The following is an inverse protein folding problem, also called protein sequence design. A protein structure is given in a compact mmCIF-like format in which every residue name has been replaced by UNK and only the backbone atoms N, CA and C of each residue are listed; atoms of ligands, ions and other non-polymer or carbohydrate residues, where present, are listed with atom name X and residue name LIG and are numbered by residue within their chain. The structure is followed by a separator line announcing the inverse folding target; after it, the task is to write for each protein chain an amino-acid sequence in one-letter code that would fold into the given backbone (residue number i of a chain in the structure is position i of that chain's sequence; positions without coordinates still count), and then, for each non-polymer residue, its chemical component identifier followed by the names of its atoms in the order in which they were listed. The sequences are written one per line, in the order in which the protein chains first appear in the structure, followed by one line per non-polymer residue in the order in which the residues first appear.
data_IF_753371538347
#
_entry.id   IF_753371538347
#
_cell.length_a   1.000
_cell.length_b   1.000
_cell.length_c   1.000
_cell.angle_alpha   90.00
_cell.angle_beta   90.00
_cell.angle_gamma   90.00
#
_symmetry.space_group_name_H-M   'P 1'
#
loop_
_entity.id
_entity.type
_entity.pdbx_description
1 polymer ?
#
# COMPACT_ATOMS: atom_id res chain seq x y z
N UNK A 1 -4.91 43.85 6.52
CA UNK A 1 -3.94 42.78 6.31
C UNK A 1 -4.77 41.88 5.16
N UNK A 2 -4.80 41.76 4.04
CA UNK A 2 -5.59 41.03 2.97
C UNK A 2 -4.75 40.14 3.36
N UNK A 3 -5.47 38.95 3.11
CA UNK A 3 -5.33 37.81 2.85
C UNK A 3 -5.21 37.54 1.63
N UNK A 4 -4.26 37.19 0.49
CA UNK A 4 -4.12 36.49 -0.88
C UNK A 4 -4.73 34.94 -0.05
N UNK A 5 -5.41 34.52 -1.14
CA UNK A 5 -5.49 33.28 -0.93
C UNK A 5 -4.53 32.36 -2.23
N UNK A 6 -3.84 31.50 -1.13
CA UNK A 6 -2.82 30.23 -2.02
C UNK A 6 -3.68 29.31 -3.30
N UNK A 7 -4.02 29.94 -4.30
CA UNK A 7 -4.26 29.16 -5.33
C UNK A 7 -3.50 29.37 -6.51
N UNK A 8 -2.48 28.27 -6.09
CA UNK A 8 -1.20 27.50 -6.89
C UNK A 8 -1.44 25.99 -6.96
N UNK A 9 -3.06 25.44 -7.42
CA UNK A 9 -3.18 24.11 -7.71
C UNK A 9 -2.10 23.74 -8.74
N UNK A 10 -1.59 24.07 -9.42
CA UNK A 10 -0.80 23.92 -10.97
C UNK A 10 0.47 23.57 -10.95
N UNK A 11 1.01 23.24 -9.36
CA UNK A 11 2.75 22.79 -9.41
C UNK A 11 2.27 21.34 -9.46
N UNK A 12 2.67 20.85 -10.85
CA UNK A 12 3.49 19.67 -10.58
C UNK A 12 4.53 18.86 -9.79
N UNK A 13 3.80 18.05 -9.02
CA UNK A 13 5.09 17.76 -8.23
C UNK A 13 5.63 16.77 -9.00
N UNK A 14 7.12 16.62 -9.59
CA UNK A 14 7.88 15.93 -10.15
C UNK A 14 7.62 14.08 -9.67
N UNK A 15 6.81 13.19 -10.44
CA UNK A 15 6.96 12.11 -10.33
C UNK A 15 8.69 11.50 -10.60
N UNK A 16 9.13 10.86 -9.97
CA UNK A 16 9.61 10.41 -10.60
C UNK A 16 9.84 9.18 -10.86
N UNK A 17 10.44 8.51 -12.70
CA UNK A 17 9.96 7.11 -13.22
C UNK A 17 10.68 5.99 -12.73
N UNK A 18 10.37 5.29 -11.90
CA UNK A 18 10.75 4.09 -11.09
C UNK A 18 11.73 3.56 -12.44
N UNK A 19 12.53 3.25 -11.72
CA UNK A 19 14.47 2.62 -12.39
C UNK A 19 14.51 1.37 -13.15
N UNK A 20 13.47 0.83 -12.64
CA UNK A 20 13.21 -0.53 -13.10
C UNK A 20 11.64 -1.48 -12.08
N UNK A 21 11.76 -2.98 -12.47
CA UNK A 21 10.68 -3.76 -11.95
C UNK A 21 10.64 -3.18 -10.46
N UNK A 22 8.79 -3.33 -9.64
CA UNK A 22 9.00 -3.54 -8.52
C UNK A 22 9.48 -5.24 -7.51
N UNK A 23 10.21 -5.15 -6.84
CA UNK A 23 10.42 -6.42 -6.30
C UNK A 23 10.11 -6.29 -4.80
N UNK A 24 9.77 -5.16 -3.97
CA UNK A 24 9.03 -5.01 -2.68
C UNK A 24 7.63 -4.12 -2.99
N UNK A 25 6.26 -5.18 -2.56
CA UNK A 25 5.42 -4.88 -2.44
C UNK A 25 4.68 -4.71 -1.12
N UNK A 26 4.25 -3.38 -0.92
CA UNK A 26 3.25 -3.43 0.04
C UNK A 26 1.85 -3.26 -0.16
N UNK A 27 1.30 -4.21 0.67
CA UNK A 27 -0.41 -4.63 0.10
C UNK A 27 -0.82 -4.52 1.37
N UNK A 28 -2.20 -3.54 0.93
CA UNK A 28 -3.36 -3.05 2.21
C UNK A 28 -4.66 -3.51 1.36
N UNK A 29 -5.17 -3.78 2.55
CA UNK A 29 -6.71 -3.79 1.86
C UNK A 29 -7.98 -3.08 2.94
N UNK A 30 -8.92 -2.99 2.04
CA UNK A 30 -10.42 -2.71 2.98
C UNK A 30 -10.47 -3.22 4.46
N UNK A 31 -11.10 -2.51 5.05
CA UNK A 31 -11.27 -2.59 6.44
C UNK A 31 -12.44 -3.52 6.28
N UNK A 32 -13.23 -3.76 5.54
CA UNK A 32 -14.07 -5.15 5.58
C UNK A 32 -13.26 -6.04 4.63
N UNK A 33 -13.17 -7.03 4.77
CA UNK A 33 -12.26 -8.25 4.60
C UNK A 33 -13.32 -8.94 3.21
N UNK A 34 -14.26 -9.07 3.44
CA UNK A 34 -15.44 -9.12 2.23
C UNK A 34 -15.27 -8.92 1.32
N UNK A 35 -15.00 -7.49 0.71
CA UNK A 35 -14.86 -6.55 0.02
C UNK A 35 -13.49 -6.44 -1.03
N UNK A 36 -12.60 -7.46 -0.12
CA UNK A 36 -11.51 -7.88 -1.10
C UNK A 36 -10.69 -9.10 -1.06
N UNK A 37 -11.87 -10.30 -0.80
CA UNK A 37 -11.27 -11.40 -0.63
C UNK A 37 -10.91 -12.20 -1.97
N UNK A 38 -12.14 -12.27 -2.87
CA UNK A 38 -11.96 -12.47 -4.04
C UNK A 38 -10.36 -12.10 -4.62
N UNK A 39 -10.31 -10.72 -4.77
CA UNK A 39 -9.34 -10.42 -5.46
C UNK A 39 -7.75 -10.52 -5.15
N UNK A 40 -8.05 -10.69 -3.99
CA UNK A 40 -6.86 -10.66 -2.65
C UNK A 40 -6.23 -12.47 -3.72
N UNK A 41 -6.82 -12.93 -3.03
CA UNK A 41 -5.91 -14.12 -3.94
C UNK A 41 -5.76 -14.18 -5.64
N UNK A 42 -6.09 -13.62 -6.56
CA UNK A 42 -5.95 -12.71 -7.77
C UNK A 42 -4.55 -12.38 -7.78
N UNK A 43 -4.56 -11.05 -6.67
CA UNK A 43 -2.97 -10.65 -6.24
C UNK A 43 -1.92 -10.93 -5.86
N UNK A 44 -2.17 -12.09 -4.83
CA UNK A 44 -0.92 -12.98 -4.46
C UNK A 44 -0.70 -13.48 -5.23
N UNK A 45 -1.38 -14.46 -6.16
CA UNK A 45 -0.76 -15.19 -7.46
C UNK A 45 -0.02 -14.94 -8.11
N UNK A 46 0.07 -13.24 -8.90
CA UNK A 46 0.22 -11.96 -9.60
C UNK A 46 1.71 -12.26 -9.09
N UNK A 47 1.63 -11.56 -7.40
CA UNK A 47 2.74 -11.32 -7.34
C UNK A 47 3.48 -12.46 -6.84
N UNK A 48 3.15 -13.63 -6.78
CA UNK A 48 3.96 -14.74 -6.40
C UNK A 48 4.98 -15.58 -7.63
N UNK A 49 4.31 -15.13 -8.65
CA UNK A 49 4.19 -15.41 -10.41
C UNK A 49 5.72 -14.58 -10.44
N UNK A 50 5.26 -12.98 -10.15
CA UNK A 50 6.32 -12.44 -10.23
C UNK A 50 7.74 -12.30 -9.05
N UNK A 51 7.92 -13.17 -8.63
CA UNK A 51 9.23 -13.35 -7.75
C UNK A 51 8.86 -11.97 -6.90
N UNK A 52 7.80 -11.42 -6.76
CA UNK A 52 8.16 -10.37 -5.90
C UNK A 52 7.91 -10.54 -4.46
N UNK A 53 8.40 -10.04 -3.30
CA UNK A 53 8.38 -9.38 -2.26
C UNK A 53 7.12 -9.20 -1.55
N UNK A 54 6.26 -9.79 -0.79
CA UNK A 54 5.17 -9.26 -0.48
C UNK A 54 5.14 -8.92 1.04
N UNK A 55 5.14 -7.45 0.85
CA UNK A 55 5.30 -6.85 2.72
C UNK A 55 3.87 -6.80 3.08
N UNK A 56 3.54 -7.71 3.95
CA UNK A 56 1.74 -7.35 4.76
C UNK A 56 2.29 -7.19 6.54
N UNK A 57 1.40 -5.83 6.76
CA UNK A 57 1.14 -5.40 8.24
C UNK A 57 0.79 -6.24 9.06
N UNK A 58 0.75 -6.59 10.28
CA UNK A 58 -0.02 -6.85 11.30
C UNK A 58 -1.79 -7.05 11.37
N UNK A 59 -1.92 -6.12 11.02
CA UNK A 59 -3.08 -5.11 10.96
C UNK A 59 -4.03 -6.03 9.36
N UNK A 60 -3.51 -6.24 8.57
CA UNK A 60 -3.58 -7.16 7.37
C UNK A 60 -3.57 -8.19 7.30
N UNK A 61 -3.05 -9.10 8.58
CA UNK A 61 -3.30 -10.68 8.58
C UNK A 61 -4.29 -10.65 9.68
N UNK A 62 -4.92 -9.99 10.54
CA UNK A 62 -5.61 -9.97 11.23
C UNK A 62 -6.93 -9.71 10.99
N UNK A 63 -7.20 -9.13 9.12
CA UNK A 63 -8.49 -9.52 8.28
C UNK A 63 -8.37 -10.57 7.65
N UNK A 64 -6.90 -11.25 7.35
CA UNK A 64 -7.01 -11.85 6.38
C UNK A 64 -5.83 -13.27 6.47
N UNK A 65 -5.99 -14.12 7.38
CA UNK A 65 -5.20 -15.00 8.31
C UNK A 65 -3.98 -15.61 7.20
N UNK A 66 -4.75 -15.90 5.80
CA UNK A 66 -3.57 -16.21 5.24
C UNK A 66 -2.71 -15.50 4.39
N UNK A 67 -2.52 -13.61 4.92
CA UNK A 67 -1.52 -13.60 4.78
C UNK A 67 -0.28 -14.38 5.51
N UNK A 68 -0.75 -14.70 6.96
CA UNK A 68 0.48 -15.08 7.73
C UNK A 68 1.72 -15.25 7.17
N UNK A 69 1.61 -16.10 6.01
CA UNK A 69 2.30 -16.76 4.91
C UNK A 69 3.32 -16.04 4.57
N UNK A 70 2.82 -14.47 4.64
CA UNK A 70 3.92 -13.29 3.66
C UNK A 70 4.94 -12.09 4.98
N UNK A 71 4.44 -12.77 5.81
CA UNK A 71 4.61 -12.24 7.27
C UNK A 71 6.33 -12.50 7.40
N UNK A 72 7.29 -11.43 7.76
CA UNK A 72 8.42 -11.52 8.36
C UNK A 72 8.34 -12.14 9.42
N UNK A 73 8.77 -13.34 10.32
CA UNK A 73 8.60 -13.93 11.86
C UNK A 73 8.93 -13.02 12.62
N UNK A 74 9.75 -12.01 12.14
CA UNK A 74 10.54 -11.08 13.16
C UNK A 74 9.26 -9.95 13.70
N UNK A 75 8.14 -9.80 13.19
CA UNK A 75 7.41 -9.02 13.77
C UNK A 75 7.46 -8.15 13.31
N UNK A 76 8.40 -7.56 12.48
CA UNK A 76 8.95 -5.78 12.26
C UNK A 76 7.83 -5.03 11.34
N UNK A 77 7.44 -3.97 12.09
CA UNK A 77 7.01 -2.69 11.67
C UNK A 77 7.34 -2.39 10.41
N UNK A 78 6.97 -2.90 9.42
CA UNK A 78 7.11 -2.07 7.95
C UNK A 78 7.08 -0.31 8.23
N UNK A 79 8.17 0.13 8.66
CA UNK A 79 8.49 1.94 8.57
C UNK A 79 8.14 2.41 6.82
N UNK A 80 7.28 3.24 6.76
CA UNK A 80 7.19 3.92 5.35
C UNK A 80 8.36 3.91 4.30
N UNK A 81 8.26 3.78 3.43
CA UNK A 81 9.21 3.90 2.25
C UNK A 81 10.59 2.89 2.41
N UNK A 82 10.08 1.51 2.22
CA UNK A 82 10.54 0.51 2.40
C UNK A 82 10.29 -0.39 0.85
N UNK A 83 9.17 0.04 0.73
CA UNK A 83 8.67 -0.74 -0.93
C UNK A 83 8.85 0.35 -1.82
N UNK A 84 8.71 -0.40 -3.39
CA UNK A 84 9.08 0.12 -4.54
C UNK A 84 7.75 0.58 -5.02
N UNK A 85 6.30 -0.39 -4.45
CA UNK A 85 5.36 0.12 -5.08
C UNK A 85 4.18 -0.45 -3.56
N UNK A 86 3.38 0.19 -3.48
CA UNK A 86 2.30 0.05 -2.62
C UNK A 86 0.78 -0.76 -3.25
N UNK A 87 0.39 -1.76 -3.36
CA UNK A 87 -1.05 -1.92 -3.67
C UNK A 87 -2.34 -2.31 -2.50
N UNK A 88 -3.43 -1.49 -3.18
CA UNK A 88 -4.31 -1.09 -2.32
C UNK A 88 -5.73 -1.50 -3.21
N UNK A 89 -6.21 -2.73 -2.42
CA UNK A 89 -7.35 -3.31 -2.47
C UNK A 89 -8.60 -2.45 -1.75
N UNK A 90 -9.49 -1.99 -2.00
CA UNK A 90 -10.18 -1.35 -1.90
C UNK A 90 -10.60 -0.03 -2.62
N UNK A 91 -11.68 0.74 -2.00
CA UNK A 91 -11.81 1.84 -2.85
C UNK A 91 -11.10 3.16 -2.02
N UNK A 92 -11.44 4.32 -2.64
CA UNK A 92 -10.43 5.95 -2.11
C UNK A 92 -10.53 5.98 -0.50
N UNK A 93 -11.33 5.86 -0.14
CA UNK A 93 -11.40 5.75 1.32
C UNK A 93 -10.09 4.35 1.54
N UNK A 94 -9.70 3.45 1.39
CA UNK A 94 -8.62 2.75 1.75
C UNK A 94 -7.34 3.51 1.31
N UNK A 95 -7.38 3.49 0.11
CA UNK A 95 -6.58 4.72 -1.02
C UNK A 95 -5.58 5.63 0.15
N UNK A 96 -6.68 6.89 0.29
CA UNK A 96 -6.52 7.54 1.15
C UNK A 96 -5.86 7.56 2.87
N UNK A 97 -6.57 6.34 3.08
CA UNK A 97 -5.71 5.85 4.62
C UNK A 97 -4.53 5.35 3.85
N UNK A 98 -4.15 4.73 3.10
CA UNK A 98 -2.94 4.00 2.82
C UNK A 98 -2.02 5.34 2.26
N UNK A 99 -2.51 6.37 2.18
CA UNK A 99 -1.73 8.03 1.75
C UNK A 99 -1.54 8.25 2.82
N UNK A 100 -2.40 8.94 4.09
CA UNK A 100 -2.36 9.17 5.11
C UNK A 100 -0.85 8.53 6.01
N UNK A 101 -1.22 7.05 6.01
CA UNK A 101 0.00 6.03 6.32
C UNK A 101 1.31 6.19 6.08
N UNK A 102 1.52 6.85 4.97
CA UNK A 102 2.65 7.20 4.33
C UNK A 102 3.55 8.13 4.58
N UNK A 103 2.93 9.10 4.37
CA UNK A 103 2.69 10.44 5.14
C UNK A 103 3.15 10.52 6.51
N UNK A 104 2.78 9.79 7.24
CA UNK A 104 3.37 9.40 8.79
C UNK A 104 2.58 10.34 9.51
N UNK A 105 1.36 10.14 9.33
CA UNK A 105 0.13 10.60 9.78
C UNK A 105 -0.64 10.10 10.81
#
# INVERSE_FOLDING_TARGET
MSHEPVTDVTRSIPIDTPTGPARRVLLLTHQAPEQTTGSLATVLAILDEAGVEVLVPPAEVVKHPRLAAYTSSEGVQLRPGGEDLIVVLGGDGSMLRAMAREAGS
#
